data_IF_629472806452
#
_entry.id   IF_629472806452
#
_cell.length_a   1.000
_cell.length_b   1.000
_cell.length_c   1.000
_cell.angle_alpha   90.00
_cell.angle_beta   90.00
_cell.angle_gamma   90.00
#
_symmetry.space_group_name_H-M   'P 1'
#
loop_
_entity.id
_entity.type
_entity.pdbx_description
1 polymer ?
#
# COMPACT_ATOMS: atom_id res chain seq x y z
N UNK A 1 11.35 -26.89 -3.98
CA UNK A 1 10.36 -27.35 -4.07
C UNK A 1 9.27 -26.77 -3.48
N UNK A 2 7.87 -26.42 -4.22
CA UNK A 2 7.31 -25.10 -3.69
C UNK A 2 6.17 -26.11 -2.79
N UNK A 3 6.25 -25.77 -1.51
CA UNK A 3 5.58 -26.10 -0.48
C UNK A 3 3.87 -25.91 -0.08
N UNK A 4 3.24 -26.87 0.18
CA UNK A 4 1.54 -27.42 -0.29
C UNK A 4 0.80 -26.39 0.77
N UNK A 5 0.28 -25.49 0.47
CA UNK A 5 -1.03 -25.42 1.81
C UNK A 5 -2.26 -25.85 1.24
N UNK A 6 -2.71 -25.95 2.19
CA UNK A 6 -4.40 -26.03 2.04
C UNK A 6 -4.90 -24.91 2.54
N UNK A 7 -5.71 -24.27 1.88
CA UNK A 7 -6.92 -22.98 2.53
C UNK A 7 -8.18 -23.26 2.12
N UNK A 8 -9.12 -22.87 3.21
CA UNK A 8 -10.51 -23.19 3.06
C UNK A 8 -11.02 -21.57 2.22
N UNK A 9 -11.43 -21.82 1.39
CA UNK A 9 -12.14 -20.60 1.09
C UNK A 9 -13.80 -20.92 0.59
N UNK A 10 -14.70 -19.81 0.66
CA UNK A 10 -15.82 -19.69 0.27
C UNK A 10 -16.13 -20.31 -1.42
N UNK A 11 -17.42 -20.84 -1.24
CA UNK A 11 -17.45 -21.58 -2.60
C UNK A 11 -17.74 -20.98 -3.78
N UNK A 12 -18.51 -19.17 -3.37
CA UNK A 12 -18.81 -18.72 -4.16
C UNK A 12 -17.29 -17.71 -4.63
N UNK A 13 -16.67 -17.45 -3.77
CA UNK A 13 -15.20 -16.41 -3.95
C UNK A 13 -14.13 -17.67 -4.97
N UNK A 14 -14.25 -18.69 -4.65
CA UNK A 14 -13.88 -19.90 -5.14
C UNK A 14 -14.05 -19.91 -7.21
N UNK A 15 -15.34 -19.58 -7.36
CA UNK A 15 -15.93 -19.41 -8.42
C UNK A 15 -15.71 -18.55 -9.43
N UNK A 16 -15.75 -17.10 -8.66
CA UNK A 16 -15.24 -16.22 -9.34
C UNK A 16 -13.47 -15.97 -9.48
N UNK A 17 -12.71 -16.21 -8.68
CA UNK A 17 -11.34 -17.06 -8.61
C UNK A 17 -10.88 -17.74 -9.94
N UNK A 18 -11.84 -18.70 -10.14
CA UNK A 18 -11.46 -19.77 -10.91
C UNK A 18 -11.75 -19.41 -12.46
N UNK A 19 -13.70 -18.33 -12.22
CA UNK A 19 -13.86 -17.68 -13.59
C UNK A 19 -12.92 -16.64 -14.08
N UNK A 20 -12.56 -15.23 -13.65
CA UNK A 20 -10.95 -14.75 -13.56
C UNK A 20 -10.03 -15.07 -14.24
N UNK A 21 -9.01 -16.76 -13.44
CA UNK A 21 -7.76 -16.97 -13.89
C UNK A 21 -8.42 -17.90 -15.13
N UNK A 22 -9.39 -18.53 -15.72
CA UNK A 22 -9.96 -18.83 -16.97
C UNK A 22 -9.91 -17.48 -17.83
N UNK A 23 -10.67 -16.16 -17.98
CA UNK A 23 -10.35 -15.38 -18.57
C UNK A 23 -9.40 -15.02 -18.88
N UNK A 24 -8.09 -14.50 -17.76
CA UNK A 24 -6.92 -14.16 -17.91
C UNK A 24 -5.91 -15.41 -18.47
N UNK A 25 -6.54 -16.47 -18.90
CA UNK A 25 -5.49 -18.12 -19.72
C UNK A 25 -4.74 -18.27 -18.61
N UNK A 26 -4.82 -18.24 -17.74
CA UNK A 26 -3.30 -18.66 -16.88
C UNK A 26 -4.46 -19.68 -15.20
N UNK A 27 -3.77 -20.68 -14.61
CA UNK A 27 -4.29 -21.14 -13.61
C UNK A 27 -4.75 -20.68 -12.44
N UNK A 28 -5.44 -21.53 -11.72
CA UNK A 28 -6.52 -21.04 -10.48
C UNK A 28 -5.02 -20.71 -9.48
N UNK A 29 -4.41 -21.55 -9.25
CA UNK A 29 -3.01 -21.32 -8.72
C UNK A 29 -2.15 -20.30 -9.10
N UNK A 30 -1.67 -20.14 -10.10
CA UNK A 30 -1.27 -18.92 -10.36
C UNK A 30 -1.77 -17.70 -10.36
N UNK A 31 -3.36 -17.63 -10.45
CA UNK A 31 -3.88 -16.43 -10.17
C UNK A 31 -3.82 -16.18 -8.52
N UNK A 32 -3.53 -17.26 -7.50
CA UNK A 32 -3.51 -17.49 -5.97
C UNK A 32 -2.12 -16.80 -5.73
N UNK A 33 -1.37 -17.28 -6.82
CA UNK A 33 0.01 -16.80 -6.26
C UNK A 33 0.47 -14.98 -6.31
N UNK A 34 0.22 -15.09 -7.40
CA UNK A 34 0.01 -13.52 -7.70
C UNK A 34 -0.57 -12.58 -7.05
N UNK A 35 -1.86 -12.66 -6.46
CA UNK A 35 -2.98 -12.40 -5.36
C UNK A 35 -1.56 -11.85 -3.87
N UNK A 36 -1.37 -13.00 -3.53
CA UNK A 36 -0.35 -13.19 -2.53
C UNK A 36 0.38 -12.35 -2.64
N UNK A 37 1.73 -12.39 -4.36
CA UNK A 37 2.99 -11.73 -4.27
C UNK A 37 2.23 -10.30 -4.48
N UNK A 38 1.40 -9.84 -5.10
CA UNK A 38 0.45 -8.03 -4.75
C UNK A 38 -0.16 -7.89 -3.19
N UNK A 39 -0.22 -8.73 -2.55
CA UNK A 39 -0.43 -8.30 -1.05
C UNK A 39 0.56 -8.04 -0.09
N UNK A 40 1.73 -9.18 -0.57
CA UNK A 40 3.24 -9.06 0.02
C UNK A 40 3.68 -8.13 -0.45
N UNK A 41 3.82 -7.24 -1.56
CA UNK A 41 4.75 -6.30 -2.29
C UNK A 41 3.97 -5.12 -2.13
N UNK A 42 2.33 -5.20 -1.88
CA UNK A 42 1.95 -3.55 -1.57
C UNK A 42 2.64 -3.74 -0.16
N UNK A 43 3.21 -2.16 -0.40
CA UNK A 43 3.82 -1.12 1.06
C UNK A 43 2.14 -1.31 1.79
N UNK A 44 2.42 -1.40 2.89
CA UNK A 44 0.81 -2.21 3.90
C UNK A 44 0.13 -0.66 4.26
N UNK A 45 -0.66 -0.63 3.20
CA UNK A 45 -1.95 0.31 3.10
C UNK A 45 -1.99 0.88 4.36
N UNK A 46 -1.83 1.80 5.25
CA UNK A 46 -2.17 2.74 6.51
C UNK A 46 -1.49 1.59 7.70
N UNK A 47 -0.30 0.90 7.45
CA UNK A 47 0.61 1.45 8.55
C UNK A 47 1.70 2.39 7.99
N UNK A 48 1.11 3.47 9.31
CA UNK A 48 2.19 4.62 10.46
C UNK A 48 3.33 3.99 9.75
N UNK A 49 4.34 4.86 9.41
CA UNK A 49 5.72 4.53 9.78
C UNK A 49 6.40 3.03 11.27
N UNK A 50 6.69 1.81 10.48
CA UNK A 50 7.10 0.84 11.42
C UNK A 50 7.75 1.69 12.60
N UNK A 51 6.26 1.28 13.53
CA UNK A 51 6.39 1.53 15.27
C UNK A 51 7.92 1.74 15.47
N UNK A 52 8.51 3.35 15.72
CA UNK A 52 9.71 2.88 15.98
C UNK A 52 9.79 2.92 17.94
N UNK A 53 8.65 3.31 18.73
CA UNK A 53 8.34 3.22 20.21
C UNK A 53 8.26 4.94 20.27
N UNK A 54 8.81 5.84 19.15
CA UNK A 54 8.95 6.75 19.55
C UNK A 54 7.54 7.49 19.47
N UNK A 55 6.89 8.15 20.62
CA UNK A 55 5.48 8.84 19.95
C UNK A 55 5.90 10.03 19.47
N UNK A 56 6.86 10.76 19.19
CA UNK A 56 7.02 11.76 17.52
C UNK A 56 6.39 11.19 16.42
N UNK A 57 7.49 10.11 15.96
CA UNK A 57 7.58 9.29 14.84
C UNK A 57 6.31 8.78 14.48
N UNK A 58 5.55 8.25 15.71
CA UNK A 58 4.60 7.27 15.72
C UNK A 58 3.20 7.65 15.66
N UNK A 59 3.40 9.06 15.89
CA UNK A 59 2.23 10.04 15.81
C UNK A 59 1.89 10.94 14.23
N UNK A 60 3.13 11.04 13.90
CA UNK A 60 2.94 11.80 12.87
C UNK A 60 2.15 11.77 11.43
N UNK A 61 0.99 12.09 11.20
CA UNK A 61 -0.09 12.08 10.34
C UNK A 61 0.16 13.47 9.15
N UNK A 62 1.51 12.89 8.18
CA UNK A 62 1.62 13.46 7.23
C UNK A 62 0.73 13.67 6.19
N UNK A 63 -0.10 14.78 5.86
CA UNK A 63 -0.53 15.41 4.73
C UNK A 63 0.11 15.66 3.32
N UNK A 64 -0.14 15.27 2.59
CA UNK A 64 0.67 15.29 1.27
C UNK A 64 -0.73 16.25 -0.03
N UNK A 65 0.26 17.23 -0.16
CA UNK A 65 -0.16 18.05 -1.03
C UNK A 65 0.70 18.72 -2.51
N UNK A 66 0.45 18.82 -3.18
CA UNK A 66 1.56 19.52 -4.36
C UNK A 66 2.13 20.66 -4.05
N UNK A 67 2.24 21.20 -2.57
CA UNK A 67 2.45 22.46 -2.31
C UNK A 67 4.18 22.39 -2.39
N UNK A 68 4.66 23.71 -2.25
CA UNK A 68 5.99 23.78 -2.42
C UNK A 68 7.08 22.96 -1.70
N UNK A 69 7.54 22.46 -1.76
CA UNK A 69 9.01 20.78 -1.56
C UNK A 69 9.88 22.22 -0.15
N UNK A 70 9.70 23.00 -0.12
CA UNK A 70 11.11 24.20 0.52
C UNK A 70 10.39 25.23 1.21
N UNK A 71 9.66 24.54 1.91
CA UNK A 71 8.49 25.15 3.07
C UNK A 71 9.98 25.77 4.00
N UNK A 72 10.86 25.22 4.64
CA UNK A 72 11.70 25.83 5.67
C UNK A 72 12.94 27.15 5.35
N UNK A 73 12.83 26.32 3.69
CA UNK A 73 13.97 27.78 3.44
C UNK A 73 13.41 28.88 2.89
N UNK A 74 12.28 28.92 2.49
CA UNK A 74 11.29 29.85 2.45
C UNK A 74 9.93 30.23 2.59
N UNK A 75 10.84 29.99 4.17
CA UNK A 75 9.08 30.22 5.09
C UNK A 75 9.02 31.68 5.27
N UNK A 76 9.66 32.48 5.52
CA UNK A 76 9.31 33.48 5.32
C UNK A 76 8.67 34.42 4.27
N UNK A 77 9.22 33.91 2.60
CA UNK A 77 7.98 34.20 1.47
C UNK A 77 6.71 33.64 1.84
N UNK A 78 6.36 32.48 2.25
CA UNK A 78 5.35 31.89 2.65
C UNK A 78 4.06 32.31 3.79
N UNK A 79 5.03 32.32 4.64
CA UNK A 79 4.52 33.38 5.76
C UNK A 79 4.03 34.65 5.70
N UNK A 80 5.41 35.57 5.39
CA UNK A 80 4.72 36.93 5.32
C UNK A 80 4.95 37.72 3.62
N UNK A 81 4.73 36.75 2.90
CA UNK A 81 5.18 37.67 1.28
C UNK A 81 6.33 38.43 1.25
N UNK A 82 6.36 38.56 -0.22
CA UNK A 82 7.94 40.28 -0.28
C UNK A 82 6.98 41.30 0.80
N UNK A 83 7.59 41.65 1.69
CA UNK A 83 7.53 42.76 2.28
C UNK A 83 8.73 43.58 1.60
N UNK A 84 8.20 44.67 0.76
CA UNK A 84 8.88 45.95 0.07
C UNK A 84 9.93 46.42 0.77
#
# INVERSE_FOLDING_TARGET
>A
MPDRTTIVMPELLKAKAVARARQRGISFGELVRQAVEKEVAAPARGKSKKKTGDPFWDNLVTYDDDGPVDLAARHDDYLYGEES
#
